data_IF_758422685110
#
_entry.id   IF_758422685110
#
_cell.length_a   1.000
_cell.length_b   1.000
_cell.length_c   1.000
_cell.angle_alpha   90.00
_cell.angle_beta   90.00
_cell.angle_gamma   90.00
#
_symmetry.space_group_name_H-M   'P 1'
#
loop_
_entity.id
_entity.type
_entity.pdbx_description
1 polymer ?
#
# COMPACT_ATOMS: atom_id res chain seq x y z
N UNK A 1 -12.47 0.92 4.18
CA UNK A 1 -13.04 -0.65 4.97
C UNK A 1 -11.73 -1.35 5.49
N UNK A 2 -12.23 -1.62 6.68
CA UNK A 2 -11.26 -2.45 7.42
C UNK A 2 -10.72 -3.61 6.96
N UNK A 3 -9.34 -4.35 6.79
CA UNK A 3 -9.14 -5.45 6.00
C UNK A 3 -8.13 -6.36 7.63
N UNK A 4 -9.09 -6.91 8.32
CA UNK A 4 -8.82 -7.50 9.31
C UNK A 4 -7.41 -8.69 9.54
N UNK A 5 -7.46 -9.68 8.60
CA UNK A 5 -6.43 -10.21 7.89
C UNK A 5 -5.23 -9.69 7.40
N UNK A 6 -5.35 -8.28 6.84
CA UNK A 6 -4.23 -7.76 6.69
C UNK A 6 -3.46 -6.91 7.58
N UNK A 7 -4.44 -6.60 8.81
CA UNK A 7 -3.86 -5.67 9.82
C UNK A 7 -3.16 -6.97 10.80
N UNK A 8 -3.75 -8.13 11.04
CA UNK A 8 -2.96 -9.29 11.80
C UNK A 8 -1.75 -9.54 11.31
N UNK A 9 -1.65 -9.68 9.79
CA UNK A 9 -0.44 -9.75 9.17
C UNK A 9 0.94 -8.66 9.64
N UNK A 10 0.25 -7.61 9.03
CA UNK A 10 0.87 -6.47 9.92
C UNK A 10 1.37 -6.31 11.41
N UNK A 11 0.62 -6.48 11.88
CA UNK A 11 0.49 -6.88 13.86
C UNK A 11 2.01 -7.68 14.09
N UNK A 12 1.41 -8.89 13.30
CA UNK A 12 2.54 -10.18 13.58
C UNK A 12 4.38 -9.61 13.38
N UNK A 13 3.93 -9.16 12.02
CA UNK A 13 5.87 -8.45 11.67
C UNK A 13 5.87 -7.00 12.68
N UNK A 14 5.01 -6.13 13.09
CA UNK A 14 5.24 -5.34 13.93
C UNK A 14 5.91 -5.83 15.19
N UNK A 15 5.39 -7.24 15.54
CA UNK A 15 5.53 -7.81 16.79
C UNK A 15 7.00 -8.75 16.90
N UNK A 16 7.34 -8.85 15.54
CA UNK A 16 9.13 -9.60 15.22
C UNK A 16 8.88 -10.39 16.20
N UNK A 17 10.14 -10.84 16.90
CA UNK A 17 10.36 -12.46 17.45
C UNK A 17 9.96 -12.09 18.80
N UNK A 18 9.49 -10.87 19.38
CA UNK A 18 9.74 -10.66 20.80
C UNK A 18 7.90 -11.75 20.87
N UNK A 19 8.07 -12.09 22.28
CA UNK A 19 6.58 -12.36 22.66
C UNK A 19 5.82 -12.03 22.80
N UNK A 20 4.41 -12.02 22.31
CA UNK A 20 3.30 -11.31 22.85
C UNK A 20 3.24 -10.77 23.77
N UNK A 21 3.93 -11.09 25.00
CA UNK A 21 3.60 -10.87 26.12
C UNK A 21 4.61 -9.35 26.65
N UNK A 22 5.94 -9.33 25.80
CA UNK A 22 7.04 -8.77 25.64
C UNK A 22 6.68 -7.37 24.85
N UNK A 23 5.82 -7.42 23.95
CA UNK A 23 5.12 -6.65 22.72
C UNK A 23 4.04 -5.69 23.37
N UNK A 24 3.06 -6.65 24.03
CA UNK A 24 2.10 -6.09 24.73
C UNK A 24 2.73 -5.10 26.31
N UNK A 25 3.85 -5.68 26.51
CA UNK A 25 4.62 -4.86 27.90
C UNK A 25 4.84 -3.35 27.25
N UNK A 26 5.66 -3.39 26.04
CA UNK A 26 5.92 -2.40 25.65
C UNK A 26 5.08 -1.00 24.87
N UNK A 27 3.77 -2.06 24.26
CA UNK A 27 3.08 -1.19 23.68
C UNK A 27 1.78 -0.60 24.92
N UNK A 28 2.14 -0.84 25.72
CA UNK A 28 0.99 -1.08 27.28
C UNK A 28 -0.46 -1.01 26.95
N UNK A 29 -0.43 -2.34 25.72
CA UNK A 29 -1.65 -3.10 25.45
C UNK A 29 -2.11 -4.31 25.64
N UNK A 30 -3.04 -4.88 26.09
CA UNK A 30 -3.10 -6.10 27.44
C UNK A 30 -2.90 -7.10 25.69
N UNK A 31 -1.98 -8.13 26.24
CA UNK A 31 -1.78 -9.27 25.48
C UNK A 31 -2.38 -9.66 25.40
N UNK A 32 -4.17 -10.52 26.10
CA UNK A 32 -5.15 -10.63 25.10
C UNK A 32 -5.91 -9.51 23.81
N UNK A 33 -5.45 -8.41 23.86
CA UNK A 33 -6.44 -7.54 23.12
C UNK A 33 -5.74 -7.62 21.87
N UNK A 34 -4.50 -7.30 21.68
CA UNK A 34 -2.83 -7.76 20.95
C UNK A 34 -3.27 -9.43 20.10
N UNK A 35 -3.72 -10.45 20.86
CA UNK A 35 -3.87 -11.72 20.37
C UNK A 35 -5.18 -11.77 19.41
N UNK A 36 -6.34 -10.96 20.09
CA UNK A 36 -7.64 -11.38 19.26
C UNK A 36 -7.17 -10.26 17.83
N UNK A 37 -6.32 -9.36 18.16
CA UNK A 37 -6.35 -8.22 16.60
C UNK A 37 -5.45 -9.38 15.48
N UNK A 38 -4.10 -10.13 16.45
CA UNK A 38 -3.07 -10.95 15.51
C UNK A 38 -3.81 -11.96 14.79
N UNK A 39 -4.97 -12.32 15.79
CA UNK A 39 -5.41 -13.60 14.95
C UNK A 39 -7.02 -13.14 14.23
N UNK A 40 -6.90 -12.06 13.87
CA UNK A 40 -8.52 -11.39 13.44
C UNK A 40 -9.73 -11.63 13.80
N UNK A 41 -9.60 -11.62 15.30
CA UNK A 41 -11.02 -12.26 15.91
C UNK A 41 -11.74 -11.08 15.89
N UNK A 42 -11.37 -9.79 15.48
CA UNK A 42 -12.58 -8.38 15.77
C UNK A 42 -12.48 -7.93 14.70
N UNK A 43 -14.15 -7.52 14.47
CA UNK A 43 -14.77 -7.12 13.20
C UNK A 43 -13.97 -5.58 13.06
N UNK A 44 -13.92 -4.91 14.23
CA UNK A 44 -13.72 -3.55 13.99
C UNK A 44 -12.24 -3.18 14.44
N UNK A 45 -11.96 -2.24 13.75
CA UNK A 45 -10.30 -1.93 14.12
C UNK A 45 -10.40 -0.99 15.32
N UNK A 46 -8.77 -1.75 15.64
CA UNK A 46 -8.29 -0.53 16.51
C UNK A 46 -8.96 0.93 16.50
N UNK A 47 -8.53 1.68 17.20
CA UNK A 47 -8.67 3.21 17.21
C UNK A 47 -7.10 3.74 16.95
N UNK A 48 -7.45 5.30 16.29
CA UNK A 48 -6.08 5.57 15.82
C UNK A 48 -4.83 5.78 17.01
N UNK A 49 -5.59 5.84 18.42
CA UNK A 49 -4.42 5.73 19.67
C UNK A 49 -3.92 4.28 19.93
N UNK A 50 -4.53 3.59 19.38
CA UNK A 50 -4.12 2.18 19.90
C UNK A 50 -3.27 1.77 18.74
N UNK A 51 -3.11 1.84 17.47
CA UNK A 51 -2.58 1.94 16.62
C UNK A 51 -1.36 2.86 16.52
N UNK A 52 -1.33 3.69 17.02
CA UNK A 52 -0.24 4.36 17.24
C UNK A 52 0.50 4.22 18.29
N UNK A 53 0.13 3.34 19.70
CA UNK A 53 0.85 2.52 20.40
C UNK A 53 1.60 1.53 19.91
N UNK A 54 1.03 0.61 18.77
CA UNK A 54 1.60 -0.11 18.50
C UNK A 54 2.84 -0.25 17.26
N UNK A 55 2.56 0.80 16.65
CA UNK A 55 3.19 1.35 15.71
C UNK A 55 4.84 2.20 16.59
N UNK A 56 4.71 2.96 17.57
CA UNK A 56 5.30 3.41 18.11
C UNK A 56 6.67 2.06 18.15
N UNK A 57 5.77 1.04 18.75
CA UNK A 57 7.04 -0.19 18.97
C UNK A 57 6.88 -1.40 18.09
N UNK A 58 6.89 -0.79 17.17
CA UNK A 58 7.10 -1.89 15.92
C UNK A 58 8.49 -2.03 15.69
N UNK A 59 7.90 -3.98 14.67
CA UNK A 59 9.85 -4.02 14.45
C UNK A 59 9.55 -4.19 13.07
N UNK A 60 10.41 -4.43 12.09
CA UNK A 60 10.60 -5.15 10.72
C UNK A 60 9.77 -3.65 9.81
N UNK A 61 10.38 -2.25 10.23
CA UNK A 61 9.73 -1.24 9.25
C UNK A 61 8.19 -1.15 8.93
N UNK A 62 7.41 -1.57 10.06
CA UNK A 62 6.26 -1.39 9.86
C UNK A 62 5.77 -0.23 10.78
N UNK A 63 5.11 0.73 9.52
CA UNK A 63 4.51 2.20 9.96
C UNK A 63 3.32 2.50 10.48
N UNK A 64 3.19 3.67 11.38
CA UNK A 64 1.81 4.21 11.83
C UNK A 64 0.98 4.10 10.40
N UNK A 65 1.12 4.89 9.21
CA UNK A 65 0.13 5.26 8.62
C UNK A 65 -0.01 3.54 7.53
N UNK A 66 0.75 3.03 7.81
CA UNK A 66 0.41 1.23 7.07
C UNK A 66 -0.49 1.02 7.75
N UNK A 67 -0.35 1.03 8.95
CA UNK A 67 -1.69 0.17 9.81
C UNK A 67 -2.78 1.29 9.89
N UNK A 68 -2.81 2.15 9.59
CA UNK A 68 -3.77 3.36 9.74
C UNK A 68 -4.78 2.96 8.59
N UNK A 69 -3.95 2.77 7.06
CA UNK A 69 -4.39 2.83 5.62
C UNK A 69 -5.18 0.68 5.86
N UNK A 70 -4.56 0.31 6.59
CA UNK A 70 -5.27 -1.19 6.54
C UNK A 70 -6.72 -1.30 7.61
N UNK A 71 -6.01 -0.65 8.65
CA UNK A 71 -7.65 0.10 10.04
C UNK A 71 -8.38 0.42 9.11
N UNK A 72 -8.21 1.02 8.10
CA UNK A 72 -9.11 1.78 7.00
C UNK A 72 -9.45 3.04 7.84
N UNK A 73 -9.12 3.82 8.32
CA UNK A 73 -8.77 5.05 8.69
C UNK A 73 -8.09 6.37 7.85
N UNK A 74 -7.20 5.83 6.97
CA UNK A 74 -6.45 6.83 6.21
C UNK A 74 -6.91 5.97 4.83
N UNK A 75 -7.13 7.08 3.45
CA UNK A 75 -6.80 6.54 2.65
C UNK A 75 -5.67 6.81 1.97
N UNK A 76 -4.75 5.99 1.50
CA UNK A 76 -3.51 5.63 1.17
C UNK A 76 -3.00 6.88 0.10
N UNK A 77 -2.33 7.62 0.75
CA UNK A 77 -1.85 9.12 -0.64
C UNK A 77 -2.15 8.90 -1.59
N UNK A 78 -1.22 7.50 -2.32
CA UNK A 78 -1.27 7.11 -3.94
C UNK A 78 -2.91 7.04 -4.41
N UNK A 79 -3.80 6.46 -3.06
CA UNK A 79 -4.80 6.80 -3.95
C UNK A 79 -5.31 7.98 -4.35
N UNK A 80 -5.56 8.26 -5.84
CA UNK A 80 -6.04 9.55 -6.60
C UNK A 80 -7.30 9.87 -5.63
N UNK A 81 -7.05 11.41 -4.51
CA UNK A 81 -8.78 11.65 -3.86
C UNK A 81 -9.48 11.56 -5.59
N UNK A 82 -10.72 10.67 -5.20
CA UNK A 82 -11.40 10.30 -5.98
C UNK A 82 -12.52 11.69 -6.07
N UNK A 83 -12.33 12.32 -5.07
CA UNK A 83 -13.22 13.42 -4.33
C UNK A 83 -12.85 14.92 -5.01
N UNK A 84 -10.99 15.02 -5.55
CA UNK A 84 -10.65 16.08 -6.53
C UNK A 84 -10.69 15.89 -7.83
N UNK A 85 -10.59 14.92 -8.26
CA UNK A 85 -10.71 14.49 -10.17
C UNK A 85 -12.42 15.15 -10.45
N UNK A 86 -11.95 16.63 -10.72
CA UNK A 86 -13.11 16.89 -11.31
C UNK A 86 -13.41 16.28 -12.56
N UNK A 87 -14.50 15.24 -12.62
CA UNK A 87 -15.40 14.57 -13.78
C UNK A 87 -14.86 15.11 -15.29
N UNK A 88 -14.29 15.93 -15.39
CA UNK A 88 -14.44 16.72 -16.52
C UNK A 88 -13.11 16.46 -17.46
N UNK A 89 -12.09 16.28 -17.15
CA UNK A 89 -10.58 16.03 -17.93
C UNK A 89 -9.93 14.92 -17.39
N UNK A 90 -10.07 13.22 -17.28
CA UNK A 90 -9.59 12.29 -17.42
C UNK A 90 -10.00 11.59 -18.92
N UNK A 91 -9.03 11.51 -19.97
CA UNK A 91 -9.53 11.20 -21.04
C UNK A 91 -10.40 9.63 -20.67
N UNK A 92 -11.20 9.45 -20.95
CA UNK A 92 -12.40 8.41 -20.71
C UNK A 92 -11.68 7.10 -21.53
N UNK A 93 -10.90 7.21 -22.54
CA UNK A 93 -11.13 6.70 -23.52
C UNK A 93 -10.01 5.87 -23.63
N UNK A 94 -8.92 5.23 -22.25
CA UNK A 94 -8.29 4.07 -21.83
C UNK A 94 -8.93 3.31 -21.14
N UNK A 95 -9.85 2.60 -21.63
CA UNK A 95 -10.08 1.24 -20.71
C UNK A 95 -9.04 0.16 -20.41
N UNK A 96 -8.18 0.81 -19.49
CA UNK A 96 -7.09 -0.32 -19.38
C UNK A 96 -8.50 -0.60 -17.88
N UNK A 97 -8.55 -2.18 -18.53
CA UNK A 97 -9.63 -3.42 -17.73
C UNK A 97 -8.36 -3.52 -16.17
N UNK A 98 -8.12 -3.05 -15.45
CA UNK A 98 -7.57 -3.32 -14.10
C UNK A 98 -8.09 -4.23 -13.71
N UNK A 99 -9.32 -5.18 -14.15
CA UNK A 99 -9.59 -6.67 -13.66
C UNK A 99 -9.05 -7.61 -14.34
N UNK A 100 -7.83 -7.43 -15.43
CA UNK A 100 -6.80 -7.61 -15.91
C UNK A 100 -5.38 -8.17 -15.36
N UNK A 101 -5.06 -6.85 -14.40
CA UNK A 101 -3.88 -6.87 -13.75
C UNK A 101 -3.99 -8.02 -12.63
N UNK A 102 -3.49 -9.36 -13.04
CA UNK A 102 -2.68 -10.11 -11.92
C UNK A 102 -2.47 -9.88 -10.52
N UNK A 103 -2.48 -10.71 -9.68
CA UNK A 103 -2.23 -10.49 -8.39
C UNK A 103 -0.70 -10.01 -8.43
N UNK A 104 0.08 -11.25 -9.19
CA UNK A 104 1.55 -10.87 -9.85
C UNK A 104 1.94 -9.14 -9.74
N UNK A 105 1.44 -9.21 -10.80
CA UNK A 105 1.16 -7.79 -11.20
C UNK A 105 1.46 -6.37 -10.66
N UNK A 106 0.32 -6.49 -9.80
CA UNK A 106 0.05 -5.62 -8.54
C UNK A 106 1.33 -5.89 -7.56
N UNK A 107 1.61 -6.58 -7.32
CA UNK A 107 2.86 -6.85 -6.05
C UNK A 107 4.18 -6.50 -6.87
N UNK A 108 4.11 -6.37 -8.47
CA UNK A 108 5.68 -5.68 -8.76
C UNK A 108 5.56 -4.26 -8.73
N UNK A 109 4.45 -3.56 -8.82
CA UNK A 109 3.80 -2.05 -8.70
C UNK A 109 4.68 -1.85 -6.89
N UNK A 110 3.52 -2.52 -5.99
CA UNK A 110 4.40 -2.38 -4.40
C UNK A 110 5.84 -2.56 -4.34
N UNK A 111 6.73 -3.59 -5.29
CA UNK A 111 7.47 -3.43 -5.30
C UNK A 111 8.76 -2.91 -5.94
N UNK A 112 8.55 -2.23 -7.13
CA UNK A 112 9.12 -1.09 -7.69
C UNK A 112 8.53 0.34 -6.66
N UNK A 113 7.87 0.66 -6.19
CA UNK A 113 7.41 1.80 -5.14
C UNK A 113 8.45 1.75 -4.04
N UNK A 114 8.36 0.83 -3.08
CA UNK A 114 9.35 0.23 -2.16
C UNK A 114 10.80 -0.10 -2.50
N UNK A 115 11.20 0.25 -3.80
CA UNK A 115 12.53 -0.27 -4.15
C UNK A 115 13.37 1.26 -4.16
N UNK A 116 12.35 2.25 -4.80
CA UNK A 116 12.25 3.67 -5.11
C UNK A 116 12.64 4.66 -4.25
N UNK A 117 12.05 3.93 -2.69
CA UNK A 117 11.66 4.67 -1.73
C UNK A 117 13.31 4.87 -0.90
N UNK A 118 14.30 4.05 -1.65
CA UNK A 118 15.71 3.76 -1.18
C UNK A 118 16.21 4.69 -2.19
N UNK A 119 15.66 5.17 -3.19
CA UNK A 119 16.75 5.58 -4.17
C UNK A 119 17.04 7.65 -3.83
N UNK A 120 18.77 7.78 -4.43
CA UNK A 120 18.93 9.48 -4.06
C UNK A 120 17.70 9.97 -5.13
N UNK A 121 18.10 11.53 -4.99
CA UNK A 121 17.18 11.99 -5.76
C UNK A 121 17.33 12.28 -7.05
N UNK A 122 18.88 11.90 -7.43
CA UNK A 122 19.74 11.87 -8.80
C UNK A 122 19.16 10.70 -9.16
N UNK A 123 18.76 9.27 -8.69
CA UNK A 123 18.50 8.16 -8.95
C UNK A 123 17.31 8.58 -9.20
N UNK A 124 16.21 8.52 -8.50
CA UNK A 124 14.62 8.91 -8.62
C UNK A 124 14.58 9.81 -10.07
N UNK A 125 15.20 10.79 -10.31
CA UNK A 125 15.53 11.63 -11.67
C UNK A 125 15.45 10.76 -12.90
N UNK A 126 16.36 10.23 -12.62
CA UNK A 126 16.65 8.99 -13.83
C UNK A 126 15.41 8.00 -13.95
N UNK A 127 15.29 7.01 -13.31
CA UNK A 127 14.16 6.46 -12.96
C UNK A 127 13.19 7.10 -13.88
N UNK A 128 12.63 8.67 -12.94
CA UNK A 128 11.18 8.77 -13.73
C UNK A 128 11.36 8.98 -15.27
N UNK A 129 12.39 9.85 -15.78
CA UNK A 129 12.67 9.74 -17.33
C UNK A 129 12.76 8.31 -18.27
N UNK A 130 13.66 7.42 -17.64
CA UNK A 130 13.16 6.14 -18.21
C UNK A 130 11.74 5.84 -18.07
N UNK A 131 10.70 5.43 -17.36
CA UNK A 131 9.49 5.45 -17.35
C UNK A 131 8.65 6.24 -18.35
N UNK A 132 9.02 7.85 -18.41
CA UNK A 132 8.30 8.95 -19.34
C UNK A 132 8.79 7.78 -21.07
N UNK A 133 9.92 7.59 -20.77
CA UNK A 133 10.12 6.75 -22.07
C UNK A 133 9.64 5.67 -22.79
N UNK A 134 9.48 4.73 -21.82
CA UNK A 134 8.90 3.77 -21.73
C UNK A 134 7.18 4.04 -21.85
N UNK A 135 6.29 4.59 -21.07
CA UNK A 135 5.33 5.52 -21.89
C UNK A 135 5.14 5.69 -23.12
N UNK A 136 5.94 6.50 -23.80
CA UNK A 136 6.28 7.37 -25.08
C UNK A 136 6.62 6.21 -25.60
N UNK A 137 7.39 4.61 -25.82
CA UNK A 137 6.82 3.60 -26.70
C UNK A 137 5.96 3.05 -26.27
N UNK A 138 5.50 2.88 -25.32
CA UNK A 138 3.84 2.00 -25.47
C UNK A 138 2.88 2.84 -26.53
N UNK A 139 3.15 4.18 -26.56
CA UNK A 139 2.19 4.95 -27.00
C UNK A 139 2.41 4.65 -28.77
N UNK A 140 3.75 4.30 -29.38
CA UNK A 140 3.87 4.47 -30.44
C UNK A 140 3.52 2.83 -31.03
N UNK A 141 3.78 1.46 -30.15
CA UNK A 141 3.64 0.59 -30.75
C UNK A 141 2.05 0.53 -30.34
N UNK A 142 1.12 1.32 -29.61
CA UNK A 142 -0.42 1.11 -30.04
C UNK A 142 -0.61 2.08 -31.02
N UNK A 143 -0.23 3.11 -31.47
CA UNK A 143 -0.67 3.68 -32.70
C UNK A 143 0.01 2.76 -34.17
N UNK A 144 0.63 2.14 -33.67
CA UNK A 144 1.18 0.75 -34.75
C UNK A 144 0.06 -0.11 -35.14
N UNK A 145 -0.43 -0.54 -34.15
CA UNK A 145 -1.53 -1.34 -33.94
C UNK A 145 -2.71 -1.12 -35.00
N UNK A 146 -2.86 -0.04 -34.25
CA UNK A 146 -4.13 0.60 -34.90
C UNK A 146 -4.16 0.91 -36.22
N UNK A 147 -3.05 1.37 -36.73
CA UNK A 147 -3.18 1.59 -38.53
C UNK A 147 -2.93 0.45 -39.27
N UNK A 148 -2.39 -0.76 -38.56
CA UNK A 148 -2.66 -2.06 -39.43
C UNK A 148 -3.57 -2.73 -39.29
N UNK A 149 -4.85 -2.41 -38.47
CA UNK A 149 -6.39 -3.16 -38.70
C UNK A 149 -7.06 -1.92 -39.56
N UNK A 150 -6.79 -1.02 -39.89
CA UNK A 150 -7.62 -0.38 -40.82
C UNK A 150 -7.02 -0.77 -42.42
#
# INVERSE_FOLDING_TARGET
MFDKEKFAALLIRAQGDRSLNEYARQTGISSAHISRLSRALLDAPPNPQTIKQLADQAHNGVTYDEMMVVAGHLTPDWLPSYSRLDTGKIPHTARYDISSITDEEAELISFIRRSWSKLTPEQRKKKLELAKISLRIIDEVERSEKKDKE
#
